data_IF_746389923576
#
_entry.id   IF_746389923576
#
_cell.length_a   1.000
_cell.length_b   1.000
_cell.length_c   1.000
_cell.angle_alpha   90.00
_cell.angle_beta   90.00
_cell.angle_gamma   90.00
#
_symmetry.space_group_name_H-M   'P 1'
#
loop_
_entity.id
_entity.type
_entity.pdbx_description
1 polymer ?
#
# COMPACT_ATOMS: atom_id res chain seq x y z
N UNK A 1 9.33 30.02 8.53
CA UNK A 1 9.89 29.11 7.23
C UNK A 1 8.83 28.10 7.29
N UNK A 2 8.21 27.83 5.65
CA UNK A 2 6.91 27.30 5.26
C UNK A 2 7.62 25.27 5.68
N UNK A 3 7.20 24.81 6.48
CA UNK A 3 7.88 23.52 6.24
C UNK A 3 7.45 22.90 5.07
N UNK A 4 8.17 22.50 4.30
CA UNK A 4 7.45 21.44 2.91
C UNK A 4 7.37 20.52 3.55
N UNK A 5 6.03 20.27 3.42
CA UNK A 5 4.97 18.98 3.50
C UNK A 5 5.28 17.76 2.71
N UNK A 6 5.99 16.90 3.83
CA UNK A 6 6.57 15.57 2.76
C UNK A 6 5.05 14.91 2.16
N UNK A 7 5.16 13.66 1.11
CA UNK A 7 3.72 13.37 0.42
C UNK A 7 3.65 12.27 1.11
N UNK A 8 3.92 12.11 2.32
CA UNK A 8 3.18 11.06 3.51
C UNK A 8 2.14 11.88 4.11
N UNK A 9 3.12 13.11 4.67
CA UNK A 9 2.54 14.27 5.71
C UNK A 9 1.05 14.84 4.90
N UNK A 10 1.30 14.66 3.69
CA UNK A 10 0.01 15.36 2.87
C UNK A 10 -0.89 14.07 2.61
N UNK A 11 -0.92 12.79 2.32
CA UNK A 11 -1.43 11.55 2.96
C UNK A 11 -2.20 11.56 3.99
N UNK A 12 -1.74 11.75 5.24
CA UNK A 12 -1.89 11.43 6.69
C UNK A 12 -2.99 12.31 6.78
N UNK A 13 -2.89 14.16 6.13
CA UNK A 13 -3.42 15.26 6.06
C UNK A 13 -5.48 14.78 5.19
N UNK A 14 -5.03 14.50 4.37
CA UNK A 14 -6.35 14.01 3.35
C UNK A 14 -6.83 12.35 4.11
N UNK A 15 -7.11 11.88 4.13
CA UNK A 15 -7.29 10.61 5.26
C UNK A 15 -8.21 11.48 6.49
N UNK A 16 -7.46 12.18 7.29
CA UNK A 16 -8.11 13.00 8.70
C UNK A 16 -9.30 13.75 8.41
N UNK A 17 -8.61 14.50 6.86
CA UNK A 17 -9.96 15.45 6.25
C UNK A 17 -10.88 14.19 6.04
N UNK A 18 -10.88 13.38 5.42
CA UNK A 18 -12.10 12.45 4.95
C UNK A 18 -12.58 11.75 6.13
N UNK A 19 -12.07 11.61 7.47
CA UNK A 19 -12.43 10.96 9.07
C UNK A 19 -11.85 9.38 8.52
N UNK A 20 -11.18 9.14 7.48
CA UNK A 20 -10.90 7.71 6.89
C UNK A 20 -9.91 7.07 8.59
N UNK A 21 -9.93 6.25 9.33
CA UNK A 21 -9.41 5.27 9.95
C UNK A 21 -8.52 4.91 9.49
N UNK A 22 -7.17 4.74 10.27
CA UNK A 22 -6.13 3.75 9.64
C UNK A 22 -5.39 3.94 10.71
N UNK A 23 -4.53 2.38 10.25
CA UNK A 23 -3.17 1.89 11.36
C UNK A 23 -2.16 2.08 10.77
N UNK A 24 -1.15 2.53 11.23
CA UNK A 24 0.12 2.93 10.88
C UNK A 24 1.30 1.48 11.45
N UNK A 25 1.05 0.46 10.87
CA UNK A 25 2.80 -0.61 10.69
C UNK A 25 4.00 0.06 10.37
N UNK A 26 4.96 0.74 11.34
CA UNK A 26 5.97 0.94 10.99
C UNK A 26 7.01 -0.22 11.00
N UNK A 27 7.58 -0.96 9.54
CA UNK A 27 8.83 -1.95 9.46
C UNK A 27 9.62 -1.30 8.50
N UNK A 28 10.56 -2.05 9.12
CA UNK A 28 12.22 -2.14 8.53
C UNK A 28 11.75 -2.70 6.93
N UNK A 29 12.58 -2.45 6.37
CA UNK A 29 13.14 -3.02 4.73
C UNK A 29 13.26 -4.55 5.17
N UNK A 30 12.25 -6.00 4.41
CA UNK A 30 11.74 -7.09 3.96
C UNK A 30 12.48 -7.33 3.30
N UNK A 31 12.78 -8.28 2.79
CA UNK A 31 12.95 -9.13 1.47
C UNK A 31 11.94 -10.23 1.25
N UNK A 32 11.35 -10.79 2.15
CA UNK A 32 10.35 -12.39 2.33
C UNK A 32 9.16 -12.19 2.66
N UNK A 33 8.05 -12.46 1.57
CA UNK A 33 6.34 -12.23 2.43
C UNK A 33 6.56 -12.59 3.64
N UNK A 34 7.02 -14.00 3.81
CA UNK A 34 6.41 -14.07 5.62
C UNK A 34 7.28 -13.41 6.49
N UNK A 35 8.58 -12.72 6.27
CA UNK A 35 8.88 -11.59 7.33
C UNK A 35 7.58 -10.33 7.32
N UNK A 36 7.40 -10.20 6.15
CA UNK A 36 6.12 -8.92 6.23
C UNK A 36 5.36 -9.68 6.97
N UNK A 37 4.84 -10.98 6.97
CA UNK A 37 3.38 -11.17 7.25
C UNK A 37 3.45 -11.38 8.56
N UNK A 38 4.41 -11.39 9.29
CA UNK A 38 4.61 -11.50 11.41
C UNK A 38 5.16 -9.76 11.50
N UNK A 39 4.32 -8.88 10.84
CA UNK A 39 4.22 -7.41 11.18
C UNK A 39 2.90 -7.01 11.34
N UNK A 40 2.18 -8.18 11.03
CA UNK A 40 0.53 -7.76 10.55
C UNK A 40 -0.25 -9.22 11.11
N UNK A 41 0.47 -9.57 11.78
CA UNK A 41 -0.37 -10.51 12.60
C UNK A 41 -1.16 -10.02 13.59
N UNK A 42 -2.49 -10.59 13.92
CA UNK A 42 -4.02 -9.84 14.73
C UNK A 42 -4.34 -8.65 14.52
N UNK A 43 -4.29 -8.31 13.25
CA UNK A 43 -4.48 -6.63 12.60
C UNK A 43 -5.60 -7.68 11.35
N UNK A 44 -6.61 -7.08 11.85
CA UNK A 44 -8.24 -7.19 11.02
C UNK A 44 -8.11 -6.61 9.53
N UNK A 45 -8.02 -7.52 8.74
CA UNK A 45 -8.21 -6.67 7.14
C UNK A 45 -7.62 -7.48 6.35
N UNK A 46 -7.93 -7.41 4.81
CA UNK A 46 -7.87 -7.87 3.52
C UNK A 46 -6.53 -7.62 2.94
N UNK A 47 -5.18 -8.69 2.97
CA UNK A 47 -4.03 -8.25 2.49
C UNK A 47 -4.27 -7.62 0.89
N UNK A 48 -3.94 -6.63 0.59
CA UNK A 48 -3.71 -6.11 -0.95
C UNK A 48 -2.28 -6.35 -1.24
N UNK A 49 -2.51 -6.75 -2.41
CA UNK A 49 -1.46 -6.22 -3.84
C UNK A 49 -1.32 -5.50 -4.52
N UNK A 50 -0.74 -4.73 -5.25
CA UNK A 50 -0.70 -3.13 -6.11
C UNK A 50 0.54 -3.54 -6.83
N UNK A 51 -0.05 -3.42 -8.23
CA UNK A 51 0.59 -3.42 -9.20
C UNK A 51 0.31 -2.42 -10.11
N UNK A 52 1.00 -1.70 -10.68
CA UNK A 52 1.34 -0.49 -11.68
C UNK A 52 1.62 -1.13 -13.19
N UNK A 53 0.32 -1.22 -13.96
CA UNK A 53 0.80 -1.55 -15.16
C UNK A 53 0.70 -0.78 -16.44
N UNK A 54 0.97 -1.31 -17.74
CA UNK A 54 1.00 -0.43 -19.20
C UNK A 54 0.79 -1.19 -19.85
N UNK A 55 0.09 -0.54 -20.90
CA UNK A 55 -0.25 -0.92 -21.96
C UNK A 55 0.86 -0.66 -23.07
N UNK A 56 0.90 -2.24 -23.88
CA UNK A 56 2.65 -2.22 -24.58
C UNK A 56 3.00 -0.96 -25.41
N UNK A 57 2.13 0.10 -25.22
CA UNK A 57 2.56 1.40 -26.46
C UNK A 57 3.10 2.30 -24.95
N UNK A 58 2.76 1.94 -24.11
CA UNK A 58 2.93 2.78 -22.87
C UNK A 58 1.89 3.79 -23.01
N UNK A 59 0.94 4.09 -23.68
CA UNK A 59 0.37 5.48 -23.51
C UNK A 59 -1.08 5.38 -22.77
N UNK A 60 -1.34 4.19 -22.07
CA UNK A 60 -2.19 3.56 -20.54
C UNK A 60 -1.30 3.05 -19.82
N UNK A 61 -1.80 3.40 -18.40
CA UNK A 61 -1.09 3.58 -17.13
C UNK A 61 -2.63 2.88 -16.60
N UNK A 62 -2.83 1.52 -16.01
CA UNK A 62 -3.98 0.93 -14.92
C UNK A 62 -2.78 0.91 -13.48
N UNK A 63 -3.29 1.13 -11.88
CA UNK A 63 -3.50 0.99 -11.17
C UNK A 63 -4.36 -0.62 -10.63
N UNK A 64 -3.63 -1.77 -10.54
CA UNK A 64 -4.67 -3.08 -10.19
C UNK A 64 -4.04 -3.24 -8.75
N UNK A 65 -5.29 -3.24 -7.90
CA UNK A 65 -5.67 -3.22 -6.45
C UNK A 65 -6.10 -4.62 -6.65
N UNK A 66 -5.84 -5.92 -5.28
CA UNK A 66 -6.59 -7.25 -5.83
C UNK A 66 -5.99 -7.48 -4.56
N UNK A 67 -6.69 -8.21 -3.86
CA UNK A 67 -6.56 -9.30 -2.29
C UNK A 67 -5.09 -10.19 -2.75
N UNK A 68 -4.22 -10.66 -2.20
CA UNK A 68 -3.50 -11.53 -1.76
C UNK A 68 -3.60 -12.81 -2.16
N UNK A 69 -4.58 -13.46 -1.70
CA UNK A 69 -5.64 -14.57 -1.92
C UNK A 69 -5.01 -15.33 -3.72
N UNK A 70 -5.59 -14.25 -4.54
CA UNK A 70 -5.18 -14.39 -5.98
C UNK A 70 -4.06 -14.89 -6.36
N UNK A 71 -3.77 -15.71 -7.01
CA UNK A 71 -2.71 -16.22 -7.77
C UNK A 71 -2.79 -15.65 -8.89
N UNK A 72 -1.83 -14.34 -8.80
CA UNK A 72 -1.23 -13.36 -10.06
C UNK A 72 0.06 -13.06 -9.60
N UNK A 73 1.07 -13.53 -10.72
CA UNK A 73 2.24 -13.34 -10.28
C UNK A 73 2.85 -12.05 -11.86
N UNK A 74 3.03 -11.29 -11.10
CA UNK A 74 4.37 -10.84 -10.70
C UNK A 74 4.02 -9.63 -9.22
N UNK A 75 4.73 -9.66 -8.35
CA UNK A 75 4.80 -8.89 -6.79
C UNK A 75 5.23 -7.56 -7.38
N UNK A 76 4.81 -6.31 -6.75
CA UNK A 76 5.65 -5.68 -5.63
C UNK A 76 4.18 -4.69 -5.08
N UNK A 77 4.71 -4.45 -3.80
CA UNK A 77 3.96 -3.64 -2.64
C UNK A 77 3.01 -3.72 -2.14
N UNK A 78 2.87 -4.33 -1.02
CA UNK A 78 1.42 -4.17 -0.14
C UNK A 78 1.69 -2.81 0.53
N UNK A 79 -0.01 -2.22 0.45
CA UNK A 79 -0.23 -0.81 1.19
C UNK A 79 -2.13 -1.51 1.60
N UNK A 80 -2.31 -1.95 2.98
CA UNK A 80 -3.28 -2.29 3.26
C UNK A 80 -4.07 -0.52 3.89
N UNK A 81 -5.20 -0.78 3.25
CA UNK A 81 -5.93 0.87 3.47
C UNK A 81 -7.28 -0.16 4.56
N UNK A 82 -7.65 0.75 5.89
CA UNK A 82 -8.86 0.16 6.38
C UNK A 82 -10.09 0.99 6.28
#
# INVERSE_FOLDING_TARGET
MEKIMNDFEKVIAVLNQLSISYELVENGPVLLTEQADNFIVGIEGVRTKIMFLTNKKKMKCYLLIMDDQKLFYPMKTIVAFR
#
